data_IF_057162485325
#
_entry.id   IF_057162485325
#
_cell.length_a   1.000
_cell.length_b   1.000
_cell.length_c   1.000
_cell.angle_alpha   90.00
_cell.angle_beta   90.00
_cell.angle_gamma   90.00
#
_symmetry.space_group_name_H-M   'P 1'
#
loop_
_entity.id
_entity.type
_entity.pdbx_description
1 polymer ?
#
# COMPACT_ATOMS: atom_id res chain seq x y z
N UNK A 1 20.72 -49.73 -21.29
CA UNK A 1 20.45 -48.67 -22.10
C UNK A 1 19.50 -47.82 -22.63
N UNK A 2 17.89 -48.28 -22.98
CA UNK A 2 16.89 -48.09 -23.11
C UNK A 2 16.26 -47.49 -21.97
N UNK A 3 15.94 -47.72 -21.19
CA UNK A 3 14.92 -47.18 -19.59
C UNK A 3 15.91 -45.77 -19.08
N UNK A 4 17.19 -45.59 -19.30
CA UNK A 4 17.73 -44.32 -18.98
C UNK A 4 17.32 -43.23 -19.80
N UNK A 5 16.89 -43.21 -21.14
CA UNK A 5 16.82 -42.52 -21.95
C UNK A 5 15.26 -41.96 -21.90
N UNK A 6 14.41 -43.04 -21.66
CA UNK A 6 13.15 -42.70 -21.86
C UNK A 6 12.65 -42.27 -20.10
N UNK A 7 13.29 -42.21 -19.30
CA UNK A 7 13.24 -41.66 -17.69
C UNK A 7 13.96 -40.04 -17.97
N UNK A 8 14.59 -40.21 -18.62
CA UNK A 8 15.43 -38.48 -19.16
C UNK A 8 14.40 -38.00 -19.86
N UNK A 9 14.08 -38.40 -20.79
CA UNK A 9 12.76 -37.75 -21.86
C UNK A 9 11.58 -37.03 -21.14
N UNK A 10 11.29 -38.43 -19.97
CA UNK A 10 9.69 -38.00 -19.74
C UNK A 10 9.80 -36.72 -18.99
N UNK A 11 11.42 -37.11 -17.94
CA UNK A 11 11.46 -35.81 -16.46
C UNK A 11 11.70 -34.50 -17.22
N UNK A 12 12.53 -34.74 -18.86
CA UNK A 12 12.16 -33.31 -19.16
C UNK A 12 11.42 -32.56 -19.66
N UNK A 13 9.74 -33.68 -20.49
CA UNK A 13 9.19 -32.82 -20.84
C UNK A 13 8.11 -32.80 -19.26
N UNK A 14 8.20 -33.74 -18.27
CA UNK A 14 7.10 -32.91 -17.17
C UNK A 14 7.93 -31.64 -16.99
N UNK A 15 9.11 -31.12 -16.34
CA UNK A 15 10.07 -30.14 -16.52
C UNK A 15 9.68 -29.08 -17.19
N UNK A 16 9.64 -29.16 -18.72
CA UNK A 16 9.31 -28.25 -19.60
C UNK A 16 7.41 -27.78 -19.14
N UNK A 17 6.87 -28.78 -18.81
CA UNK A 17 5.79 -28.70 -19.09
C UNK A 17 5.06 -27.56 -17.24
N UNK A 18 5.71 -28.12 -16.80
CA UNK A 18 5.80 -27.03 -15.57
C UNK A 18 6.44 -25.65 -15.44
N UNK A 19 7.75 -25.71 -16.10
CA UNK A 19 8.24 -23.81 -16.74
C UNK A 19 6.71 -23.03 -17.06
N UNK A 20 6.35 -23.90 -17.96
CA UNK A 20 5.33 -23.20 -19.20
C UNK A 20 3.97 -23.13 -18.42
N UNK A 21 3.41 -23.72 -17.74
CA UNK A 21 2.54 -23.43 -16.69
C UNK A 21 2.97 -22.64 -15.55
N UNK A 22 3.85 -22.16 -14.51
CA UNK A 22 4.30 -20.87 -14.34
C UNK A 22 4.51 -19.72 -15.48
N UNK A 23 5.36 -19.70 -16.42
CA UNK A 23 5.45 -18.78 -17.37
C UNK A 23 4.15 -18.26 -17.52
N UNK A 24 2.95 -18.87 -17.86
CA UNK A 24 1.71 -18.76 -18.53
C UNK A 24 1.08 -18.26 -16.62
N UNK A 25 1.18 -18.57 -15.77
CA UNK A 25 0.58 -17.79 -14.39
C UNK A 25 1.28 -16.69 -14.85
N UNK A 26 2.68 -16.60 -14.56
CA UNK A 26 3.35 -15.56 -14.46
C UNK A 26 2.25 -14.00 -14.93
N UNK A 27 2.30 -14.60 -16.15
CA UNK A 27 1.87 -14.01 -17.53
C UNK A 27 0.38 -13.34 -17.55
N UNK A 28 -0.64 -14.33 -16.83
CA UNK A 28 -1.89 -13.93 -16.22
C UNK A 28 -1.70 -12.87 -14.71
N UNK A 29 -1.11 -13.20 -14.04
CA UNK A 29 -0.81 -12.49 -12.68
C UNK A 29 -0.05 -10.85 -13.22
N UNK A 30 0.66 -10.71 -13.83
CA UNK A 30 1.34 -9.59 -15.14
C UNK A 30 0.52 -8.25 -15.52
N UNK A 31 -0.94 -9.21 -15.95
CA UNK A 31 -1.93 -8.27 -17.02
C UNK A 31 -3.25 -8.15 -16.02
N UNK A 32 -2.90 -8.10 -14.60
CA UNK A 32 -3.77 -7.45 -13.45
C UNK A 32 -3.35 -6.02 -13.29
N UNK A 33 -4.60 -5.54 -13.29
CA UNK A 33 -5.09 -3.77 -12.76
C UNK A 33 -4.20 -3.81 -11.19
N UNK A 34 -3.78 -4.71 -10.15
CA UNK A 34 -3.47 -4.36 -9.33
C UNK A 34 -1.73 -4.80 -9.39
N UNK A 35 -1.17 -5.76 -10.45
CA UNK A 35 -0.21 -5.77 -10.66
C UNK A 35 0.52 -4.45 -11.82
N UNK A 36 0.07 -3.93 -12.50
CA UNK A 36 0.63 -2.60 -12.60
C UNK A 36 1.05 -1.44 -11.95
N UNK A 37 -0.58 -1.34 -10.95
CA UNK A 37 -0.01 -0.39 -10.20
C UNK A 37 0.89 -0.84 -9.11
N UNK A 38 1.25 -2.10 -8.83
CA UNK A 38 2.01 -1.84 -7.77
C UNK A 38 3.67 -1.86 -8.75
N UNK A 39 3.77 -2.25 -9.94
CA UNK A 39 5.12 -2.01 -10.50
C UNK A 39 5.12 -0.60 -10.99
N UNK A 40 4.08 0.55 -11.34
CA UNK A 40 4.57 1.72 -11.17
C UNK A 40 4.55 2.39 -10.15
N UNK A 41 4.44 2.09 -8.80
CA UNK A 41 4.64 2.50 -7.54
C UNK A 41 6.06 2.15 -7.39
N UNK A 42 6.87 1.12 -7.71
CA UNK A 42 8.33 0.17 -7.46
C UNK A 42 9.36 1.23 -8.65
N UNK A 43 10.46 1.50 -8.60
CA UNK A 43 11.34 1.25 -9.04
C UNK A 43 11.34 0.50 -10.20
N UNK A 44 12.09 0.41 -11.41
CA UNK A 44 11.91 -0.47 -12.37
C UNK A 44 12.92 -1.19 -11.98
N UNK A 45 12.42 -2.39 -12.15
CA UNK A 45 12.55 -3.82 -12.05
C UNK A 45 13.15 -4.47 -10.29
N UNK A 46 12.73 -3.27 -9.59
CA UNK A 46 12.81 -4.03 -8.15
C UNK A 46 12.22 -4.63 -7.74
N UNK A 47 10.89 -4.37 -7.94
CA UNK A 47 9.67 -5.62 -7.68
C UNK A 47 9.78 -7.18 -7.37
N UNK A 48 9.50 -7.60 -6.39
CA UNK A 48 9.76 -9.40 -6.63
C UNK A 48 8.63 -9.13 -5.12
N UNK A 49 7.53 -10.22 -6.52
CA UNK A 49 6.18 -10.55 -5.33
C UNK A 49 6.75 -11.80 -4.33
N UNK A 50 5.69 -12.07 -3.61
CA UNK A 50 5.80 -12.48 -2.59
C UNK A 50 4.52 -14.08 -2.14
N UNK A 51 4.93 -15.12 -2.82
CA UNK A 51 3.80 -15.99 -2.54
C UNK A 51 3.16 -15.45 -3.98
N UNK A 52 3.79 -15.38 -5.46
CA UNK A 52 2.95 -14.98 -6.50
C UNK A 52 1.43 -16.60 -6.59
N UNK A 53 2.14 -17.24 -6.37
CA UNK A 53 1.50 -18.66 -7.01
C UNK A 53 0.17 -18.71 -6.20
N UNK A 54 0.00 -18.08 -4.61
CA UNK A 54 -0.91 -18.65 -3.70
C UNK A 54 -2.19 -18.82 -4.35
N UNK A 55 -3.08 -19.36 -3.83
CA UNK A 55 -4.62 -20.03 -5.03
C UNK A 55 -5.69 -19.44 -3.56
N UNK A 56 -7.01 -18.77 -4.27
CA UNK A 56 -7.75 -19.06 -3.11
C UNK A 56 -9.17 -19.59 -4.32
N UNK A 57 -9.03 -20.96 -4.11
CA UNK A 57 -10.04 -22.03 -4.53
C UNK A 57 -9.01 -22.32 -6.16
N UNK A 58 -9.79 -22.20 -7.15
CA UNK A 58 -9.28 -22.38 -8.60
C UNK A 58 -8.32 -21.17 -8.86
N UNK A 59 -8.31 -20.02 -9.21
CA UNK A 59 -7.96 -19.01 -8.88
C UNK A 59 -6.76 -18.45 -8.10
N UNK A 60 -6.25 -17.39 -8.23
CA UNK A 60 -5.12 -16.71 -7.67
C UNK A 60 -5.59 -16.26 -6.10
N UNK A 61 -4.93 -15.83 -5.25
CA UNK A 61 -5.29 -14.63 -4.81
C UNK A 61 -5.84 -13.33 -5.09
N UNK A 62 -6.52 -12.75 -4.33
CA UNK A 62 -7.35 -11.07 -4.73
C UNK A 62 -6.14 -10.30 -4.27
N UNK A 63 -4.87 -10.82 -4.52
CA UNK A 63 -3.86 -9.61 -3.92
C UNK A 63 -2.38 -9.50 -4.16
N UNK A 64 -2.06 -8.65 -5.43
CA UNK A 64 -0.41 -8.65 -5.69
C UNK A 64 0.53 -8.04 -4.43
N UNK A 65 1.50 -8.69 -3.86
CA UNK A 65 2.04 -8.48 -2.37
C UNK A 65 4.01 -8.63 -2.64
N UNK A 66 4.47 -7.55 -1.97
CA UNK A 66 5.96 -8.01 -2.32
C UNK A 66 6.99 -6.99 -1.66
N UNK A 67 7.86 -6.75 -2.08
CA UNK A 67 8.35 -5.30 -1.80
C UNK A 67 9.61 -4.92 -3.10
N UNK A 68 10.09 -4.16 -2.96
CA UNK A 68 10.67 -3.42 -4.15
C UNK A 68 11.78 -2.01 -3.45
N UNK A 69 12.16 -1.17 -4.37
CA UNK A 69 12.53 0.22 -3.58
C UNK A 69 11.74 1.10 -4.58
N UNK A 70 11.55 2.12 -3.75
CA UNK A 70 11.40 3.83 -3.99
C UNK A 70 12.33 4.57 -3.98
N UNK A 71 13.12 5.45 -5.04
CA UNK A 71 14.05 5.88 -4.71
C UNK A 71 15.31 5.49 -4.03
N UNK A 72 15.78 3.79 -4.76
CA UNK A 72 16.21 3.32 -3.42
C UNK A 72 16.17 3.26 -2.17
N UNK A 73 14.98 3.67 -1.61
CA UNK A 73 14.46 3.37 -0.54
C UNK A 73 13.75 1.93 0.09
N UNK A 74 13.71 1.01 0.61
CA UNK A 74 13.18 -0.48 0.30
C UNK A 74 11.40 -0.13 1.35
N UNK A 75 10.74 -0.81 0.38
CA UNK A 75 9.63 -0.62 1.17
C UNK A 75 8.98 -1.96 0.89
N UNK A 76 8.04 -2.44 1.87
CA UNK A 76 6.54 -3.62 1.40
C UNK A 76 5.49 -2.67 0.98
N UNK A 77 4.98 -3.92 -0.25
CA UNK A 77 3.38 -3.09 -0.90
C UNK A 77 2.75 -4.46 -0.72
N UNK A 78 1.68 -4.13 -1.14
CA UNK A 78 0.54 -4.49 -1.54
C UNK A 78 -0.51 -3.85 -2.08
N UNK A 79 -1.48 -4.83 -3.30
CA UNK A 79 -2.40 -4.10 -3.95
C UNK A 79 -3.61 -5.32 -4.38
N UNK A 80 -4.31 -4.86 -3.83
CA UNK A 80 -5.52 -6.02 -4.00
C UNK A 80 -6.35 -5.59 -5.40
N UNK A 81 -6.43 -7.30 -6.12
CA UNK A 81 -7.21 -6.92 -7.61
C UNK A 81 -8.19 -7.18 -7.35
N UNK A 82 -9.21 -6.09 -7.72
CA UNK A 82 -10.28 -6.44 -8.07
C UNK A 82 -10.75 -6.68 -9.19
N UNK A 83 -9.69 -7.29 -9.93
CA UNK A 83 -10.02 -8.34 -11.26
C UNK A 83 -10.78 -10.00 -10.92
N UNK A 84 -9.82 -10.06 -9.29
CA UNK A 84 -10.58 -10.98 -8.92
C UNK A 84 -11.46 -10.99 -8.33
N UNK A 85 -12.70 -11.42 -8.03
CA UNK A 85 -13.73 -11.31 -7.17
C UNK A 85 -13.72 -10.68 -6.14
N UNK A 86 -13.61 -9.40 -7.13
CA UNK A 86 -13.82 -7.74 -7.11
C UNK A 86 -12.74 -7.48 -5.82
N UNK A 87 -11.56 -8.02 -5.21
CA UNK A 87 -10.37 -7.90 -4.46
C UNK A 87 -10.96 -8.19 -3.48
N UNK A 88 -12.50 -8.90 -3.51
CA UNK A 88 -12.39 -9.02 -1.83
C UNK A 88 -11.86 -10.34 -0.80
N UNK A 89 -11.76 -10.24 0.63
CA UNK A 89 -10.64 -10.57 1.24
C UNK A 89 -11.12 -12.29 1.34
N UNK A 90 -9.66 -12.71 1.01
CA UNK A 90 -9.85 -14.46 1.41
C UNK A 90 -8.93 -14.75 2.33
N UNK A 91 -9.16 -16.06 3.18
CA UNK A 91 -7.84 -16.56 3.66
C UNK A 91 -6.25 -16.67 3.14
N UNK A 92 -6.38 -16.62 1.48
CA UNK A 92 -4.95 -16.69 1.24
C UNK A 92 -4.82 -15.26 0.99
N UNK A 93 -5.52 -14.22 0.42
CA UNK A 93 -5.13 -12.84 0.91
C UNK A 93 -4.50 -12.56 1.92
N UNK A 94 -5.50 -12.66 3.04
CA UNK A 94 -5.23 -12.41 4.54
C UNK A 94 -3.48 -12.80 4.84
N UNK A 95 -3.71 -14.25 4.37
CA UNK A 95 -2.25 -14.93 4.82
C UNK A 95 -0.77 -13.95 3.79
N UNK A 96 -1.24 -13.74 2.73
CA UNK A 96 -0.11 -12.77 2.01
C UNK A 96 -0.09 -11.13 3.02
N UNK A 97 -0.87 -10.55 3.36
CA UNK A 97 -0.93 -9.09 3.57
C UNK A 97 -0.31 -9.74 5.20
N UNK A 98 -1.19 -10.75 6.00
CA UNK A 98 -0.43 -10.75 7.22
C UNK A 98 1.39 -11.11 7.30
N UNK A 99 1.83 -11.51 6.31
CA UNK A 99 3.09 -12.06 5.74
C UNK A 99 3.94 -10.79 5.25
N UNK A 100 3.06 -9.49 4.92
CA UNK A 100 3.79 -8.59 4.42
C UNK A 100 4.26 -7.69 5.37
N UNK A 101 3.05 -7.51 6.22
CA UNK A 101 3.34 -7.09 7.67
C UNK A 101 4.33 -7.44 8.84
N UNK A 102 4.46 -8.81 8.89
CA UNK A 102 5.43 -9.73 9.42
C UNK A 102 6.61 -9.42 8.88
N UNK A 103 6.78 -9.02 7.79
CA UNK A 103 8.73 -8.58 7.30
C UNK A 103 8.50 -7.52 7.39
N UNK A 104 8.01 -6.63 7.15
CA UNK A 104 8.10 -4.94 7.46
C UNK A 104 8.43 -5.03 8.71
N UNK A 105 7.47 -5.68 9.44
CA UNK A 105 8.12 -5.20 11.15
C UNK A 105 10.08 -5.86 11.50
N UNK A 106 10.01 -7.05 10.77
CA UNK A 106 11.35 -7.44 11.01
C UNK A 106 12.69 -6.88 10.14
N UNK A 107 12.23 -6.46 9.13
CA UNK A 107 13.12 -5.14 8.24
C UNK A 107 13.09 -3.81 8.51
N UNK A 108 12.07 -3.16 9.53
CA UNK A 108 11.66 -2.06 9.58
C UNK A 108 11.57 -0.89 8.43
N UNK A 109 11.05 -1.36 7.50
CA UNK A 109 10.75 -0.97 5.91
C UNK A 109 9.41 -0.65 5.75
N UNK A 110 8.72 0.40 5.47
CA UNK A 110 7.33 1.22 5.58
C UNK A 110 6.19 0.12 4.76
N UNK A 111 5.42 0.02 4.96
CA UNK A 111 4.06 -0.35 3.92
C UNK A 111 3.26 0.28 3.26
N UNK A 112 3.06 0.03 2.16
CA UNK A 112 1.84 0.45 1.44
C UNK A 112 1.41 -0.31 0.72
N UNK A 113 -0.14 0.06 1.49
CA UNK A 113 -1.06 -0.66 0.92
C UNK A 113 -2.01 -0.18 -0.02
N UNK A 114 -2.26 -0.78 -1.30
CA UNK A 114 -3.46 -0.18 -2.75
C UNK A 114 -5.04 -1.15 -2.16
N UNK A 115 -5.98 -0.10 -2.24
CA UNK A 115 -7.22 -0.92 -1.60
C UNK A 115 -7.67 -0.34 -2.91
N UNK A 116 -8.28 -1.66 -3.27
CA UNK A 116 -9.64 -1.59 -4.16
C UNK A 116 -10.26 -3.24 -3.74
N UNK A 117 -11.33 -3.38 -3.13
CA UNK A 117 -11.80 -4.42 -2.55
C UNK A 117 -13.39 -4.11 -2.40
N UNK A 118 -14.09 -4.82 -2.65
CA UNK A 118 -15.81 -4.83 -2.23
C UNK A 118 -16.18 -5.40 -0.77
N UNK A 119 -15.38 -5.67 -0.25
CA UNK A 119 -15.33 -6.56 1.41
C UNK A 119 -14.63 -7.81 1.66
N UNK A 120 -15.36 -9.28 1.92
CA UNK A 120 -14.67 -10.15 1.96
C UNK A 120 -15.28 -11.46 1.70
N UNK A 121 -15.02 -12.68 1.18
CA UNK A 121 -15.59 -13.97 0.76
C UNK A 121 -16.13 -14.47 1.48
N UNK A 122 -18.08 -14.24 1.79
CA UNK A 122 -18.68 -14.69 2.55
C UNK A 122 -18.76 -15.98 2.85
N UNK A 123 -18.61 -16.78 1.51
CA UNK A 123 -18.69 -18.19 1.39
C UNK A 123 -17.78 -18.86 2.24
N UNK A 124 -16.45 -18.17 2.28
CA UNK A 124 -15.19 -18.80 3.74
C UNK A 124 -15.45 -18.98 4.97
N UNK A 125 -16.31 -17.99 5.69
CA UNK A 125 -17.49 -18.40 6.89
C UNK A 125 -16.35 -17.60 8.28
N UNK A 126 -16.06 -18.67 9.30
CA UNK A 126 -15.00 -18.20 9.98
C UNK A 126 -13.07 -17.94 9.73
N UNK A 127 -13.52 -19.12 8.34
CA UNK A 127 -11.59 -19.11 7.75
C UNK A 127 -11.86 -16.99 7.65
N UNK A 128 -12.20 -16.45 6.80
CA UNK A 128 -12.79 -15.04 6.42
C UNK A 128 -12.32 -14.51 7.63
N UNK A 129 -13.13 -14.56 9.04
CA UNK A 129 -13.27 -13.76 9.92
C UNK A 129 -12.04 -13.47 10.71
N UNK A 130 -10.95 -15.45 10.71
CA UNK A 130 -10.18 -15.45 11.43
C UNK A 130 -8.78 -14.50 10.61
N UNK A 131 -8.71 -14.87 8.92
CA UNK A 131 -8.04 -13.83 8.36
C UNK A 131 -7.92 -12.37 8.32
N UNK A 132 -9.17 -11.90 8.73
CA UNK A 132 -9.70 -10.28 8.83
C UNK A 132 -8.67 -9.78 10.01
N UNK A 133 -9.23 -10.45 10.79
CA UNK A 133 -8.44 -10.49 12.51
C UNK A 133 -6.63 -10.67 12.53
N UNK A 134 -6.27 -11.67 11.87
CA UNK A 134 -5.23 -11.67 11.32
C UNK A 134 -4.34 -10.90 10.97
N UNK A 135 -4.79 -10.08 9.89
CA UNK A 135 -4.54 -8.60 9.14
C UNK A 135 -4.46 -7.64 10.18
N UNK A 136 -5.31 -7.53 10.48
CA UNK A 136 -5.86 -6.56 11.65
C UNK A 136 -4.72 -6.68 12.78
N UNK A 137 -4.14 -6.99 13.38
CA UNK A 137 -3.80 -7.94 14.22
C UNK A 137 -2.40 -7.50 14.45
N UNK A 138 -1.81 -7.87 12.54
CA UNK A 138 -0.72 -7.85 12.34
C UNK A 138 -0.63 -5.90 11.37
N UNK A 139 -1.08 -6.03 11.03
CA UNK A 139 -0.96 -4.39 11.16
C UNK A 139 -1.28 -3.53 12.15
N UNK A 140 -1.76 -3.60 13.15
CA UNK A 140 -1.93 -3.07 14.62
C UNK A 140 -0.06 -3.28 15.19
N UNK A 141 0.54 -4.30 15.10
CA UNK A 141 2.00 -4.53 15.51
C UNK A 141 2.65 -3.90 15.14
N UNK A 142 2.79 -3.31 13.23
CA UNK A 142 3.57 -2.55 13.00
C UNK A 142 3.14 -1.21 13.61
N UNK A 143 2.54 -1.10 14.07
CA UNK A 143 1.89 0.45 14.41
C UNK A 143 2.68 1.37 15.26
N UNK A 144 2.99 2.70 14.51
CA UNK A 144 4.12 3.07 15.36
C UNK A 144 5.44 2.38 15.38
N UNK A 145 5.94 1.78 14.50
CA UNK A 145 7.12 0.78 14.46
C UNK A 145 7.95 1.20 12.89
N UNK A 146 6.86 0.93 11.96
CA UNK A 146 7.20 1.32 10.73
C UNK A 146 6.28 2.54 10.06
N UNK A 147 6.36 3.18 9.11
CA UNK A 147 5.16 4.07 8.77
C UNK A 147 4.22 2.97 7.67
N UNK A 148 3.10 3.51 7.90
CA UNK A 148 1.75 2.51 7.14
C UNK A 148 0.97 3.88 6.25
N UNK A 149 1.12 3.38 4.55
CA UNK A 149 0.23 4.30 4.08
C UNK A 149 -0.75 3.87 3.33
N UNK A 150 -1.76 4.26 3.33
CA UNK A 150 -3.33 3.44 2.50
C UNK A 150 -3.56 4.31 1.66
N UNK A 151 -3.67 3.83 0.28
CA UNK A 151 -4.50 4.28 -0.92
C UNK A 151 -5.42 3.55 -1.56
N UNK A 152 -6.55 4.61 -1.30
CA UNK A 152 -7.72 3.99 -1.93
C UNK A 152 -8.03 4.22 -3.15
N UNK A 153 -7.93 3.34 -4.29
CA UNK A 153 -7.93 3.73 -5.56
C UNK A 153 -9.66 3.32 -6.00
N UNK A 154 -9.93 2.50 -5.61
CA UNK A 154 -11.53 2.04 -5.99
C UNK A 154 -12.21 2.07 -4.67
N UNK A 155 -13.06 0.92 -4.83
CA UNK A 155 -13.94 0.54 -3.32
C UNK A 155 -12.96 -0.08 -2.08
N UNK A 156 -13.71 0.45 -1.46
CA UNK A 156 -12.87 -0.01 0.46
C UNK A 156 -14.02 -0.09 1.06
N UNK A 157 -14.26 -1.56 1.00
CA UNK A 157 -15.25 -1.86 2.18
C UNK A 157 -15.33 -2.99 3.15
N UNK A 158 -16.27 -2.65 4.53
CA UNK A 158 -15.96 -3.38 5.46
C UNK A 158 -14.90 -3.73 5.86
N UNK A 159 -13.95 -5.21 6.72
CA UNK A 159 -12.91 -5.18 7.17
C UNK A 159 -11.82 -4.12 6.44
N UNK A 160 -11.59 -4.56 5.35
CA UNK A 160 -10.41 -3.81 4.35
C UNK A 160 -10.85 -2.61 4.74
N UNK A 161 -11.82 -1.48 4.88
CA UNK A 161 -12.09 -0.35 5.42
C UNK A 161 -11.21 0.56 6.53
N UNK A 162 -11.31 -0.43 7.47
CA UNK A 162 -10.96 -0.54 8.79
C UNK A 162 -9.49 -0.82 8.95
N UNK A 163 -9.01 -1.74 8.32
CA UNK A 163 -7.56 -1.99 7.94
C UNK A 163 -6.57 -1.10 7.25
N UNK A 164 -7.68 -0.40 6.39
CA UNK A 164 -7.35 1.12 5.44
C UNK A 164 -6.97 2.62 6.03
N UNK A 165 -8.36 2.38 6.80
CA UNK A 165 -8.19 4.03 8.09
C UNK A 165 -7.45 3.72 9.09
N UNK A 166 -6.77 2.71 9.24
CA UNK A 166 -5.93 2.29 10.56
C UNK A 166 -4.55 2.98 10.28
N UNK A 167 -4.20 3.22 9.13
CA UNK A 167 -2.93 3.79 8.72
C UNK A 167 -2.44 5.01 9.06
N UNK A 168 -1.10 5.55 9.02
CA UNK A 168 -0.72 6.62 9.69
C UNK A 168 -1.39 7.65 8.73
N UNK A 169 -1.11 7.53 7.14
CA UNK A 169 -2.12 8.13 6.26
C UNK A 169 -2.73 7.45 5.14
N UNK A 170 -3.99 7.97 4.70
CA UNK A 170 -4.71 7.38 3.93
C UNK A 170 -4.98 8.73 3.27
N UNK A 171 -4.68 8.19 1.42
CA UNK A 171 -4.13 9.17 0.24
C UNK A 171 -5.75 8.24 -0.76
N UNK A 172 -7.07 8.61 -0.97
CA UNK A 172 -7.51 8.88 -1.77
C UNK A 172 -8.00 8.90 -2.76
N UNK A 173 -7.84 8.46 -4.09
CA UNK A 173 -8.53 8.90 -5.55
C UNK A 173 -10.07 9.44 -5.34
N UNK A 174 -10.18 10.46 -5.75
CA UNK A 174 -11.65 11.61 -5.71
C UNK A 174 -12.94 10.66 -5.88
N UNK A 175 -12.74 9.56 -6.93
CA UNK A 175 -13.84 8.36 -7.05
C UNK A 175 -13.82 7.15 -6.22
N UNK A 176 -12.76 7.03 -5.55
CA UNK A 176 -12.78 6.12 -4.66
C UNK A 176 -13.97 6.19 -3.29
N UNK A 177 -14.01 5.11 -2.40
CA UNK A 177 -15.50 4.89 -2.07
C UNK A 177 -14.28 4.11 -0.49
N UNK A 178 -14.74 4.73 0.66
CA UNK A 178 -13.92 4.29 1.76
C UNK A 178 -15.51 4.31 2.89
N UNK A 179 -15.30 2.72 3.49
CA UNK A 179 -16.51 2.72 4.64
C UNK A 179 -16.76 1.62 5.50
N UNK A 180 -16.94 1.24 6.24
CA UNK A 180 -17.02 -0.01 7.43
C UNK A 180 -18.19 -0.37 6.71
N UNK A 181 -19.34 0.44 6.27
CA UNK A 181 -20.74 -0.34 5.89
C UNK A 181 -20.37 -0.42 4.47
N UNK A 182 -21.55 -1.84 4.28
CA UNK A 182 -21.12 -2.18 2.88
C UNK A 182 -22.09 -1.17 1.65
N UNK A 183 -22.94 -0.70 2.58
CA UNK A 183 -24.37 -0.03 1.76
C UNK A 183 -23.57 1.04 0.42
N UNK A 184 -22.36 1.65 1.50
CA UNK A 184 -22.04 2.62 0.61
C UNK A 184 -22.10 4.18 0.83
N UNK A 185 -22.94 4.18 2.35
CA UNK A 185 -23.48 5.22 2.65
C UNK A 185 -22.21 6.22 3.34
N UNK A 186 -21.94 7.02 2.76
CA UNK A 186 -20.76 8.22 3.47
C UNK A 186 -19.44 7.62 3.21
N UNK A 187 -19.56 6.96 2.06
CA UNK A 187 -18.37 6.42 1.86
C UNK A 187 -17.24 7.23 0.79
N UNK A 188 -17.70 8.22 0.59
CA UNK A 188 -17.23 9.14 -0.26
C UNK A 188 -15.64 9.89 -0.03
N UNK A 189 -14.74 10.10 -1.06
CA UNK A 189 -13.35 10.29 -0.86
C UNK A 189 -13.61 12.16 0.21
N UNK A 190 -14.54 13.06 -0.26
CA UNK A 190 -14.78 14.20 0.33
C UNK A 190 -15.42 14.06 1.68
N UNK A 191 -16.09 13.27 1.39
CA UNK A 191 -16.91 12.94 3.07
C UNK A 191 -15.42 12.36 3.96
N UNK A 192 -14.87 11.33 3.87
CA UNK A 192 -13.60 10.87 4.44
C UNK A 192 -12.57 11.85 4.84
N UNK A 193 -12.27 13.06 4.25
CA UNK A 193 -11.37 13.68 4.12
C UNK A 193 -12.27 14.92 5.16
N UNK A 194 -13.58 15.39 5.16
CA UNK A 194 -13.90 16.17 5.82
C UNK A 194 -13.88 15.74 7.10
N UNK A 195 -14.16 14.30 7.43
CA UNK A 195 -14.09 13.76 8.97
C UNK A 195 -12.52 13.61 9.49
N UNK A 196 -11.76 13.41 8.79
CA UNK A 196 -10.14 13.69 9.12
C UNK A 196 -9.84 12.16 8.90
N UNK A 197 -10.47 11.04 8.09
CA UNK A 197 -9.85 9.98 7.95
C UNK A 197 -8.86 9.99 6.38
N UNK A 198 -9.79 10.26 5.39
CA UNK A 198 -8.58 10.61 4.01
C UNK A 198 -6.95 12.35 4.66
N UNK A 199 -6.38 11.66 4.56
CA UNK A 199 -4.91 12.93 4.92
C UNK A 199 -4.98 13.42 3.55
N UNK A 200 -5.21 12.69 2.40
CA UNK A 200 -5.32 13.60 1.21
C UNK A 200 -6.20 12.64 0.19
N UNK A 201 -7.05 13.63 -1.01
CA UNK A 201 -8.19 13.26 -1.93
C UNK A 201 -7.03 13.58 -3.08
N UNK A 202 -6.93 12.50 -3.80
CA UNK A 202 -6.30 12.90 -5.27
C UNK A 202 -7.33 12.82 -6.50
N UNK A 203 -6.75 13.07 -7.22
CA UNK A 203 -8.09 13.57 -8.86
C UNK A 203 -8.37 12.32 -8.96
N UNK A 204 -6.80 11.65 -9.01
CA UNK A 204 -7.02 10.11 -10.15
C UNK A 204 -6.43 9.36 -9.35
N UNK A 205 -5.96 7.81 -9.97
CA UNK A 205 -5.14 6.53 -9.27
C UNK A 205 -3.89 7.34 -9.83
N UNK A 206 -3.12 7.79 -10.78
CA UNK A 206 -1.74 8.09 -10.79
C UNK A 206 -1.30 8.99 -9.93
N UNK A 207 -2.12 10.35 -9.60
CA UNK A 207 -1.99 11.19 -8.47
C UNK A 207 -1.55 10.52 -7.85
N UNK A 208 -2.63 9.59 -7.26
CA UNK A 208 -2.75 8.78 -5.80
C UNK A 208 -1.42 7.63 -5.14
N UNK A 209 -0.71 7.20 -6.72
CA UNK A 209 0.24 6.42 -6.35
C UNK A 209 1.39 7.41 -6.62
N UNK A 210 1.70 8.39 -7.04
CA UNK A 210 2.54 9.45 -6.87
C UNK A 210 2.59 9.91 -5.69
N UNK A 211 1.48 10.54 -4.75
CA UNK A 211 1.45 11.20 -3.50
C UNK A 211 1.94 10.18 -2.81
N UNK A 212 1.83 8.84 -2.48
CA UNK A 212 2.44 7.68 -1.76
C UNK A 212 3.77 7.39 -1.94
N UNK A 213 4.55 7.70 -3.40
CA UNK A 213 5.68 7.81 -3.47
C UNK A 213 6.37 9.26 -2.85
N UNK A 214 5.53 10.24 -2.91
CA UNK A 214 6.30 11.73 -2.49
C UNK A 214 6.19 11.26 -0.67
N UNK A 215 5.30 10.52 -0.24
CA UNK A 215 5.10 10.17 0.84
C UNK A 215 6.00 9.23 1.92
N UNK A 216 6.57 8.97 0.90
CA UNK A 216 7.38 7.56 1.35
C UNK A 216 8.90 8.50 1.30
N UNK A 217 9.10 9.60 0.58
CA UNK A 217 10.36 9.60 0.94
C UNK A 217 10.79 10.55 1.77
N UNK A 218 9.67 10.87 2.49
CA UNK A 218 9.75 12.08 3.50
C UNK A 218 9.67 11.58 4.82
N UNK A 219 8.79 10.34 5.12
CA UNK A 219 9.24 9.66 5.98
C UNK A 219 10.20 9.09 6.59
N UNK A 220 10.91 8.93 7.75
CA UNK A 220 11.76 7.55 8.38
C UNK A 220 11.44 6.68 7.91
N UNK A 221 12.45 5.72 7.42
CA UNK A 221 11.94 3.86 6.99
C UNK A 221 11.34 3.21 8.49
N UNK A 222 11.79 3.96 9.50
CA UNK A 222 11.36 3.09 10.98
C UNK A 222 11.52 4.21 11.89
N UNK A 223 11.07 3.17 13.15
CA UNK A 223 11.02 5.05 14.53
C UNK A 223 12.53 4.57 15.35
N UNK A 224 13.40 4.11 14.50
CA UNK A 224 14.93 4.35 14.99
C UNK A 224 15.77 4.99 14.27
N UNK A 225 15.03 4.74 13.43
CA UNK A 225 15.92 6.34 11.73
C UNK A 225 15.28 7.67 11.46
N UNK A 226 15.96 8.62 11.49
CA UNK A 226 15.58 10.03 11.48
C UNK A 226 15.21 10.14 9.99
N UNK A 227 14.40 11.33 9.47
CA UNK A 227 13.45 11.57 8.40
C UNK A 227 15.16 11.84 7.55
N UNK A 228 14.86 11.23 6.38
CA UNK A 228 15.57 12.05 5.51
C UNK A 228 15.79 13.27 5.07
N UNK A 229 17.36 13.55 5.18
CA UNK A 229 17.49 14.92 5.06
C UNK A 229 17.22 15.37 3.42
N UNK A 230 16.85 16.80 3.01
CA UNK A 230 16.81 16.92 1.54
C UNK A 230 17.70 18.22 1.39
N UNK A 231 18.91 18.22 0.55
CA UNK A 231 19.66 18.60 0.39
C UNK A 231 19.68 19.95 -1.00
N UNK A 232 17.98 19.66 -1.68
CA UNK A 232 18.44 20.82 -2.64
C UNK A 232 18.22 22.54 -1.89
N UNK A 233 18.63 23.26 -2.15
CA UNK A 233 19.08 24.17 -2.03
C UNK A 233 17.93 25.00 -2.74
N UNK A 234 16.71 25.72 -1.89
CA UNK A 234 15.62 26.31 -1.94
C UNK A 234 16.10 27.75 -1.19
N UNK A 235 15.56 28.84 -1.92
CA UNK A 235 15.97 30.00 -1.63
C UNK A 235 15.48 29.99 -0.02
N UNK A 236 15.71 30.02 0.95
CA UNK A 236 15.36 30.33 2.44
C UNK A 236 14.59 31.70 2.55
N UNK A 237 13.80 32.38 1.86
CA UNK A 237 13.22 33.43 1.97
C UNK A 237 11.61 33.14 3.34
N UNK A 238 11.78 32.38 4.30
CA UNK A 238 11.33 32.03 4.99
C UNK A 238 11.03 32.56 6.42
N UNK A 239 9.84 33.31 6.45
CA UNK A 239 8.96 34.35 7.87
C UNK A 239 8.46 33.47 8.29
N UNK A 240 9.09 32.12 8.82
CA UNK A 240 8.59 30.96 9.41
C UNK A 240 7.98 31.47 10.99
N UNK A 241 7.32 32.07 11.67
CA UNK A 241 6.81 32.10 12.80
C UNK A 241 6.09 30.27 13.16
N UNK A 242 6.89 29.75 14.19
CA UNK A 242 6.13 28.26 14.32
C UNK A 242 5.56 28.79 14.99
N UNK A 243 3.93 28.16 14.98
CA UNK A 243 2.80 28.50 14.92
C UNK A 243 1.71 28.73 14.16
N UNK A 244 1.92 29.71 12.87
CA UNK A 244 0.85 30.00 12.05
C UNK A 244 0.78 29.40 11.07
N UNK A 245 -0.65 29.40 10.25
CA UNK A 245 -0.01 28.50 8.95
C UNK A 245 0.68 29.85 8.00
N UNK A 246 1.46 29.09 7.40
CA UNK A 246 2.98 29.37 6.62
C UNK A 246 2.43 29.53 5.43
N UNK A 247 1.84 30.65 4.30
CA UNK A 247 2.04 30.63 3.03
C UNK A 247 3.21 30.94 2.50
N UNK A 248 4.34 30.49 2.31
CA UNK A 248 5.33 31.05 1.78
C UNK A 248 6.14 29.82 1.17
N UNK A 249 7.01 30.33 0.00
CA UNK A 249 7.58 29.44 -0.69
C UNK A 249 8.40 28.37 -0.48
N UNK A 250 8.85 28.53 0.83
CA UNK A 250 9.77 27.71 1.54
C UNK A 250 9.27 26.77 2.15
N UNK A 251 7.53 26.42 2.89
CA UNK A 251 6.87 25.24 3.53
C UNK A 251 6.39 24.73 1.86
N UNK A 252 6.33 23.53 1.82
CA UNK A 252 5.69 22.70 0.74
C UNK A 252 4.39 22.12 2.12
N UNK A 253 3.06 22.04 1.49
CA UNK A 253 2.11 21.58 2.06
C UNK A 253 2.16 20.46 1.38
N UNK A 254 1.91 19.29 2.34
CA UNK A 254 1.97 17.99 1.51
C UNK A 254 0.75 17.29 1.49
N UNK A 255 -0.14 17.83 2.24
CA UNK A 255 -1.32 17.40 1.90
C UNK A 255 -2.15 18.44 3.10
N UNK A 256 -2.89 19.04 1.65
CA UNK A 256 -3.74 19.99 1.90
C UNK A 256 -5.34 19.53 2.32
N UNK A 257 -6.21 18.73 2.34
CA UNK A 257 -7.37 17.54 2.57
C UNK A 257 -7.54 17.34 4.20
N UNK A 258 -7.08 18.41 5.68
CA UNK A 258 -6.94 17.82 6.61
C UNK A 258 -8.30 17.73 6.61
N UNK A 259 -9.41 17.01 7.71
CA UNK A 259 -11.04 17.28 7.85
C UNK A 259 -10.82 18.30 8.67
N UNK A 260 -12.03 19.29 8.92
CA UNK A 260 -11.96 20.81 9.91
C UNK A 260 -11.24 20.13 11.13
N UNK A 261 -11.63 19.22 12.04
CA UNK A 261 -11.00 18.55 13.08
C UNK A 261 -9.64 18.17 13.15
N UNK A 262 -8.72 18.11 11.59
CA UNK A 262 -7.59 17.34 12.26
C UNK A 262 -6.56 17.95 12.94
N UNK A 263 -6.13 16.99 13.99
CA UNK A 263 -4.86 17.67 14.71
C UNK A 263 -4.13 17.63 14.60
N UNK A 264 -3.68 16.69 13.15
CA UNK A 264 -1.83 16.73 12.83
C UNK A 264 -2.08 17.31 11.28
N UNK A 265 -1.01 18.06 11.68
CA UNK A 265 -0.70 18.04 10.08
C UNK A 265 0.84 18.40 9.58
N UNK A 266 1.02 17.52 8.06
CA UNK A 266 2.63 17.42 7.48
C UNK A 266 2.56 18.54 6.59
N UNK A 267 4.33 18.42 6.84
CA UNK A 267 4.54 20.42 6.19
C UNK A 267 5.99 19.83 5.86
N UNK A 268 6.35 19.89 4.85
CA UNK A 268 7.98 19.97 4.51
C UNK A 268 8.68 21.56 4.89
N UNK A 269 9.66 21.90 5.51
CA UNK A 269 10.62 23.09 5.37
C UNK A 269 10.99 23.03 4.37
N UNK A 270 11.70 23.57 3.49
CA UNK A 270 12.42 24.12 2.52
C UNK A 270 13.46 25.13 3.32
N UNK A 271 14.77 24.63 2.68
CA UNK A 271 16.04 25.43 3.02
C UNK A 271 17.55 24.69 3.38
N UNK A 272 18.62 25.47 3.59
CA UNK A 272 19.77 24.86 3.72
C UNK A 272 19.80 24.01 5.13
N UNK A 273 19.77 22.99 5.27
CA UNK A 273 19.70 22.28 6.47
C UNK A 273 18.36 21.34 7.05
N UNK A 274 18.17 20.49 6.02
CA UNK A 274 17.71 19.18 6.40
C UNK A 274 16.09 19.39 6.11
N UNK A 275 15.62 19.04 5.16
CA UNK A 275 14.14 18.80 5.42
C UNK A 275 13.89 17.80 6.37
N UNK A 276 12.81 18.43 7.40
CA UNK A 276 12.20 17.98 8.49
C UNK A 276 10.83 18.01 8.13
N UNK A 277 10.45 16.30 8.02
CA UNK A 277 9.06 16.23 8.26
C UNK A 277 8.54 17.07 9.46
N UNK A 278 8.02 17.70 10.00
CA UNK A 278 7.66 18.54 11.35
C UNK A 278 6.08 18.07 11.53
N UNK A 279 5.59 16.93 12.30
CA UNK A 279 4.27 16.64 12.66
C UNK A 279 3.96 17.80 13.59
N UNK A 280 2.89 18.40 13.62
CA UNK A 280 2.63 19.13 14.65
C UNK A 280 0.81 18.87 14.94
N UNK A 281 1.21 18.03 16.10
CA UNK A 281 0.07 18.14 17.07
C UNK A 281 -0.57 19.32 17.51
N UNK A 282 -1.61 19.78 17.14
CA UNK A 282 -2.83 20.83 17.20
C UNK A 282 -3.29 20.51 18.48
#
# INVERSE_FOLDING_TARGET
>A
MLFVGIFNTLYWRMFKMSIEKINQAKAEIAYTSAYKTITEFFDADSFTEIDAFAKSGEGFAEVVAGFGTVEGMPVYAFAQNSDICGGAMSKAQAAKLKKIYDLALKTGAPVVGFYDSVGGRLMQGNELLAGCGQVLNSAAAVSGAVPQISVVLGTCLGTNALNAASADFVIMSEKAQLSLDVTGENASAEYNAEHGIASVVAKDSAEAVAKAKELVLYLPSNNLNTAPESFEEEPADCDCIVGSTVDGGSVYKLFDNYGKDAKVRLARLGGSGGGAVKKKRG
#
